data_IF_650150463574
#
_entry.id   IF_650150463574
#
_cell.length_a   1.000
_cell.length_b   1.000
_cell.length_c   1.000
_cell.angle_alpha   90.00
_cell.angle_beta   90.00
_cell.angle_gamma   90.00
#
_symmetry.space_group_name_H-M   'P 1'
#
loop_
_entity.id
_entity.type
_entity.pdbx_description
1 polymer ?
#
# COMPACT_ATOMS: atom_id res chain seq x y z
N UNK A 1 17.54 -1.70 -20.07
CA UNK A 1 17.88 -0.88 -18.43
C UNK A 1 17.53 -1.54 -17.53
N UNK A 2 18.79 -1.92 -16.59
CA UNK A 2 18.95 -2.39 -15.31
C UNK A 2 19.56 -1.32 -14.36
N UNK A 3 19.00 -1.43 -12.96
CA UNK A 3 19.43 -0.56 -12.16
C UNK A 3 18.52 -1.05 -10.44
N UNK A 4 19.07 -0.09 -9.84
CA UNK A 4 17.94 0.37 -8.72
C UNK A 4 17.56 1.40 -7.95
N UNK A 5 16.43 1.37 -7.27
CA UNK A 5 16.31 3.13 -6.88
C UNK A 5 15.31 2.68 -5.64
N UNK A 6 16.14 3.54 -4.58
CA UNK A 6 15.80 3.61 -3.58
C UNK A 6 15.51 4.66 -3.21
N UNK A 7 14.47 5.00 -2.36
CA UNK A 7 14.29 6.38 -1.14
C UNK A 7 14.19 5.28 0.20
N UNK A 8 14.69 6.27 1.16
CA UNK A 8 14.27 5.70 2.48
C UNK A 8 14.57 7.27 3.34
N UNK A 9 13.42 6.96 4.50
CA UNK A 9 13.66 8.13 4.98
C UNK A 9 13.16 7.83 6.68
N UNK A 10 13.30 8.23 7.48
CA UNK A 10 12.38 8.34 9.21
C UNK A 10 12.44 9.51 9.34
N UNK A 11 11.24 9.83 10.15
CA UNK A 11 10.90 11.09 11.22
C UNK A 11 10.59 11.79 10.11
N UNK A 12 9.66 11.62 9.04
CA UNK A 12 9.57 12.69 8.46
C UNK A 12 8.02 13.13 8.39
N UNK A 13 7.99 14.63 8.63
CA UNK A 13 6.59 15.33 8.88
C UNK A 13 5.95 15.77 7.46
N UNK A 14 4.57 15.19 7.46
CA UNK A 14 4.20 15.40 5.79
C UNK A 14 3.07 16.36 6.28
N UNK A 15 2.93 17.70 5.80
CA UNK A 15 2.06 18.78 6.11
C UNK A 15 1.08 18.96 5.01
N UNK A 16 -0.39 18.89 5.42
CA UNK A 16 -1.37 18.82 4.98
C UNK A 16 -2.36 17.61 4.50
N UNK A 17 -1.90 16.74 5.47
CA UNK A 17 -2.32 15.38 5.07
C UNK A 17 -2.65 14.77 6.62
N UNK A 18 -3.33 14.03 7.48
CA UNK A 18 -3.77 13.13 7.80
C UNK A 18 -3.71 11.44 7.62
N UNK A 19 -2.38 10.99 7.12
CA UNK A 19 -2.34 9.44 6.60
C UNK A 19 -3.14 9.01 7.67
N UNK A 20 -2.83 8.58 9.09
CA UNK A 20 -3.84 7.48 9.77
C UNK A 20 -5.30 7.37 9.86
N UNK A 21 -5.96 9.21 9.34
CA UNK A 21 -7.02 9.13 9.38
C UNK A 21 -7.37 8.81 7.83
N UNK A 22 -6.79 8.34 6.99
CA UNK A 22 -7.08 7.84 5.30
C UNK A 22 -7.21 6.95 5.49
N UNK A 23 -6.17 5.96 6.72
CA UNK A 23 -5.63 4.64 6.60
C UNK A 23 -6.99 4.09 6.69
N UNK A 24 -7.65 4.80 8.81
CA UNK A 24 -8.69 4.22 9.28
C UNK A 24 -10.44 4.24 8.54
N UNK A 25 -10.21 5.32 7.74
CA UNK A 25 -11.17 5.29 6.45
C UNK A 25 -11.16 4.18 5.64
N UNK A 26 -9.85 4.29 4.93
CA UNK A 26 -9.66 3.43 4.08
C UNK A 26 -10.25 1.49 4.36
N UNK A 27 -9.95 1.56 5.29
CA UNK A 27 -10.25 0.02 6.26
C UNK A 27 -11.56 0.32 6.80
N UNK A 28 -12.74 0.79 7.25
CA UNK A 28 -13.75 1.33 7.90
C UNK A 28 -14.78 1.23 6.19
N UNK A 29 -14.69 1.76 5.41
CA UNK A 29 -15.65 2.50 4.23
C UNK A 29 -15.28 1.35 3.14
N UNK A 30 -14.24 0.35 3.11
CA UNK A 30 -14.04 -0.11 1.66
C UNK A 30 -14.32 0.30 0.51
N UNK A 31 -14.41 2.15 0.82
CA UNK A 31 -14.08 3.30 -0.40
C UNK A 31 -12.61 3.63 -0.90
N UNK A 32 -11.84 3.06 -1.26
CA UNK A 32 -10.67 3.08 -1.16
C UNK A 32 -10.50 3.67 -2.85
N UNK A 33 -9.83 5.10 -2.90
CA UNK A 33 -9.49 5.57 -3.78
C UNK A 33 -7.51 5.98 -3.27
N UNK A 34 -6.56 4.98 -3.82
CA UNK A 34 -5.56 4.71 -3.39
C UNK A 34 -4.61 6.27 -4.19
N UNK A 35 -5.16 6.84 -5.17
CA UNK A 35 -5.01 8.20 -5.10
C UNK A 35 -4.87 8.71 -4.10
N UNK A 36 -6.18 8.93 -3.82
CA UNK A 36 -6.62 10.37 -2.51
C UNK A 36 -5.64 10.17 -1.08
N UNK A 37 -5.16 8.94 -0.90
CA UNK A 37 -3.81 8.30 0.21
C UNK A 37 -2.73 8.79 -0.33
N UNK A 38 -2.52 8.89 -1.53
CA UNK A 38 -1.47 9.27 -2.50
C UNK A 38 -0.65 7.95 -2.15
N UNK A 39 -0.27 6.68 -2.36
CA UNK A 39 0.39 5.90 -2.56
C UNK A 39 1.81 5.71 -3.28
N UNK A 40 1.22 6.98 -4.66
CA UNK A 40 2.42 7.02 -4.92
C UNK A 40 3.27 8.03 -4.11
N UNK A 41 3.39 8.65 -3.36
CA UNK A 41 4.34 9.35 -2.27
C UNK A 41 5.07 8.62 -2.24
N UNK A 42 4.89 6.95 -1.31
CA UNK A 42 5.62 6.59 -0.83
C UNK A 42 6.62 5.19 -1.80
N UNK A 43 5.55 4.87 -2.93
CA UNK A 43 6.06 4.39 -4.06
C UNK A 43 7.73 5.07 -4.64
N UNK A 44 7.86 6.46 -3.94
CA UNK A 44 9.16 7.09 -4.33
C UNK A 44 8.85 7.47 -5.73
N UNK A 45 10.67 7.70 -6.39
CA UNK A 45 10.97 8.65 -7.80
C UNK A 45 9.91 8.17 -8.82
N UNK A 46 9.92 6.39 -8.94
CA UNK A 46 9.86 5.51 -9.73
C UNK A 46 8.35 6.07 -9.78
N UNK A 47 7.04 6.22 -8.45
CA UNK A 47 5.80 6.11 -8.55
C UNK A 47 5.69 8.03 -9.35
N UNK A 48 6.37 9.31 -9.17
CA UNK A 48 6.50 9.81 -9.82
C UNK A 48 6.21 10.33 -11.10
N UNK A 49 7.56 9.06 -11.65
CA UNK A 49 7.17 9.14 -13.66
C UNK A 49 5.95 8.68 -13.75
N UNK A 50 5.27 7.70 -12.87
CA UNK A 50 3.95 7.19 -13.45
C UNK A 50 3.19 8.45 -13.48
N UNK A 51 3.27 9.29 -12.02
CA UNK A 51 2.40 10.70 -12.66
C UNK A 51 2.30 11.46 -13.71
N UNK A 52 3.15 11.48 -14.34
CA UNK A 52 3.02 12.00 -15.71
C UNK A 52 1.89 11.81 -16.49
N UNK A 53 1.55 10.24 -16.66
CA UNK A 53 0.57 9.78 -17.45
C UNK A 53 -1.01 10.31 -16.95
N UNK A 54 -1.27 10.39 -15.78
CA UNK A 54 -2.50 10.41 -15.09
C UNK A 54 -2.60 11.73 -14.30
N UNK A 55 -3.77 12.31 -14.44
CA UNK A 55 -3.76 13.56 -13.57
C UNK A 55 -3.58 13.66 -11.80
N UNK A 56 -2.50 13.05 -10.97
CA UNK A 56 -2.91 12.89 -9.98
C UNK A 56 -2.58 14.41 -9.29
N UNK A 57 -2.79 15.36 -9.72
CA UNK A 57 -3.20 16.63 -8.93
C UNK A 57 -3.96 16.89 -8.03
N UNK A 58 -5.32 16.54 -8.09
CA UNK A 58 -5.86 15.42 -6.74
C UNK A 58 -5.58 14.72 -5.83
N UNK A 59 -4.16 14.47 -5.53
CA UNK A 59 -3.66 13.46 -4.42
C UNK A 59 -3.06 14.44 -4.12
N UNK A 60 -2.95 15.72 -4.17
CA UNK A 60 -2.72 16.98 -3.26
C UNK A 60 -3.82 17.50 -2.69
N UNK A 61 -5.17 17.42 -3.09
CA UNK A 61 -6.65 17.99 -2.70
C UNK A 61 -7.19 16.77 -1.55
N UNK A 62 -6.68 17.08 -0.31
CA UNK A 62 -7.36 16.26 0.66
C UNK A 62 -7.42 16.91 2.15
N UNK A 63 -8.05 15.91 3.45
CA UNK A 63 -7.78 16.94 4.52
C UNK A 63 -7.06 17.56 4.89
N UNK A 64 -7.13 18.84 5.43
CA UNK A 64 -5.86 19.35 5.96
C UNK A 64 -5.44 18.96 7.35
N UNK A 65 -3.91 18.37 7.41
CA UNK A 65 -3.58 17.69 8.65
C UNK A 65 -2.15 18.13 8.71
N UNK A 66 -1.53 16.81 9.73
CA UNK A 66 -0.16 16.77 9.34
C UNK A 66 -0.61 15.20 9.82
N UNK A 67 0.93 14.57 9.48
CA UNK A 67 1.30 13.14 9.84
C UNK A 67 2.62 12.66 10.04
N UNK A 68 3.39 12.42 10.91
CA UNK A 68 4.57 11.68 11.07
C UNK A 68 4.83 10.55 10.22
N UNK A 69 5.29 10.37 9.51
CA UNK A 69 5.88 9.16 8.98
C UNK A 69 6.84 8.63 9.48
N UNK A 70 7.07 7.66 10.67
CA UNK A 70 8.66 7.01 11.57
C UNK A 70 9.38 6.74 10.33
N UNK A 71 8.64 6.02 9.50
CA UNK A 71 9.80 4.99 8.59
C UNK A 71 9.04 5.05 7.05
N UNK A 72 9.82 5.16 6.46
CA UNK A 72 9.46 5.09 4.71
C UNK A 72 10.55 4.29 3.87
N UNK A 73 10.32 3.26 3.11
CA UNK A 73 11.07 2.69 2.43
C UNK A 73 10.62 2.52 0.82
N UNK A 74 11.40 2.30 0.05
CA UNK A 74 10.65 2.58 -1.56
C UNK A 74 11.92 1.82 -1.98
N UNK A 75 12.27 0.67 -1.99
CA UNK A 75 13.19 0.01 -2.83
C UNK A 75 12.47 -1.35 -3.91
N UNK A 76 13.22 -1.09 -5.15
CA UNK A 76 12.90 -1.26 -6.25
C UNK A 76 13.79 -1.55 -7.21
N UNK A 77 13.75 -2.58 -7.80
CA UNK A 77 14.40 -3.23 -9.15
C UNK A 77 14.34 -2.70 -10.15
N UNK A 78 15.11 -2.19 -11.24
CA UNK A 78 14.63 -1.97 -12.45
C UNK A 78 15.47 -2.74 -13.59
N UNK A 79 14.06 -3.43 -14.22
CA UNK A 79 14.84 -4.74 -15.47
C UNK A 79 13.73 -4.24 -16.37
N UNK A 80 14.80 -4.13 -17.47
CA UNK A 80 14.18 -4.29 -18.81
C UNK A 80 13.14 -3.18 -18.75
N UNK A 81 12.95 -1.65 -18.09
CA UNK A 81 11.82 -0.51 -18.10
C UNK A 81 10.81 -1.09 -17.04
N UNK A 82 10.80 -2.05 -16.78
CA UNK A 82 9.88 -2.44 -15.56
C UNK A 82 11.04 -2.07 -13.96
N UNK A 83 9.77 -1.47 -13.17
CA UNK A 83 10.57 -1.53 -12.10
C UNK A 83 9.58 -2.27 -10.92
N UNK A 84 10.32 -3.40 -10.52
CA UNK A 84 9.52 -4.26 -9.59
C UNK A 84 9.72 -3.94 -7.73
N UNK A 85 8.77 -3.95 -7.49
CA UNK A 85 9.03 -3.58 -5.59
C UNK A 85 9.80 -4.76 -5.15
N UNK A 86 10.67 -4.21 -4.22
CA UNK A 86 11.72 -5.07 -3.54
C UNK A 86 11.02 -5.13 -2.09
N UNK A 87 11.16 -4.33 -1.44
CA UNK A 87 10.57 -3.36 -0.52
C UNK A 87 10.24 -2.03 0.11
N UNK A 88 8.71 -1.81 -0.16
CA UNK A 88 7.71 -0.67 -0.38
C UNK A 88 6.95 -0.77 0.65
N UNK A 89 7.08 0.07 1.85
CA UNK A 89 6.47 0.44 2.70
C UNK A 89 6.58 1.71 3.68
N UNK A 90 5.94 1.51 4.20
CA UNK A 90 5.53 3.23 5.29
C UNK A 90 4.79 2.57 6.72
N UNK A 91 5.27 3.09 7.64
CA UNK A 91 4.83 2.95 9.22
C UNK A 91 4.41 4.76 9.90
N UNK A 92 3.32 5.08 9.92
CA UNK A 92 3.24 6.27 10.39
C UNK A 92 3.14 6.07 11.71
N UNK A 93 2.30 6.69 12.94
CA UNK A 93 2.04 6.54 14.22
C UNK A 93 1.26 5.30 14.43
N UNK A 94 0.06 5.18 14.06
CA UNK A 94 -1.24 4.26 13.96
C UNK A 94 -0.91 2.95 13.02
N UNK A 95 -0.32 3.13 11.57
CA UNK A 95 -0.71 2.12 10.71
C UNK A 95 0.22 2.02 9.86
N UNK A 96 0.32 0.79 9.33
CA UNK A 96 1.66 0.58 8.58
C UNK A 96 0.89 -0.25 7.11
N UNK A 97 1.57 0.62 6.23
CA UNK A 97 1.33 0.44 4.72
C UNK A 97 2.03 -0.19 4.08
N UNK A 98 2.03 -1.68 2.80
CA UNK A 98 2.66 -2.17 1.95
C UNK A 98 2.48 -2.24 0.70
N UNK A 99 3.42 -1.77 -0.59
CA UNK A 99 3.06 -1.93 -1.84
C UNK A 99 4.02 -3.17 -2.22
N UNK A 100 3.31 -4.09 -3.31
CA UNK A 100 4.18 -5.03 -4.08
C UNK A 100 3.34 -4.68 -5.28
N UNK A 101 4.57 -5.21 -6.80
CA UNK A 101 4.13 -4.87 -7.87
C UNK A 101 4.93 -4.37 -8.61
N UNK A 102 4.71 -4.02 -9.94
CA UNK A 102 5.26 -3.67 -11.12
C UNK A 102 4.96 -2.27 -11.79
N UNK A 103 5.83 -1.96 -11.98
CA UNK A 103 5.93 -0.22 -13.06
C UNK A 103 6.15 -0.51 -14.25
N UNK A 104 5.49 -1.36 -15.49
CA UNK A 104 6.06 -1.44 -16.59
C UNK A 104 6.10 -0.16 -17.40
N UNK A 105 7.30 0.45 -16.94
CA UNK A 105 7.73 1.82 -17.99
C UNK A 105 7.43 1.51 -19.67
N UNK A 106 8.02 0.53 -19.81
CA UNK A 106 7.61 0.31 -21.31
C UNK A 106 6.22 0.24 -22.35
N UNK A 107 5.41 -0.66 -20.95
CA UNK A 107 4.24 -0.65 -21.81
C UNK A 107 3.27 0.66 -21.37
N UNK A 108 3.74 1.30 -20.27
CA UNK A 108 2.93 2.70 -19.77
C UNK A 108 1.78 1.97 -19.07
N UNK A 109 2.26 0.97 -18.08
CA UNK A 109 1.33 0.22 -16.90
C UNK A 109 1.59 0.00 -15.80
N UNK A 110 0.75 -0.59 -15.07
CA UNK A 110 0.22 -1.13 -13.68
C UNK A 110 0.61 -2.39 -13.85
N UNK A 111 1.47 -3.34 -13.01
CA UNK A 111 1.48 -4.73 -13.48
C UNK A 111 1.37 -4.99 -12.21
N UNK A 112 -0.04 -5.66 -11.71
CA UNK A 112 -1.00 -6.08 -10.89
C UNK A 112 0.00 -5.58 -9.13
N UNK A 113 -0.42 -4.07 -9.39
CA UNK A 113 0.24 -3.34 -8.37
C UNK A 113 -0.57 -3.17 -6.71
N UNK A 114 -0.82 -4.21 -5.80
CA UNK A 114 -1.24 -4.24 -4.73
C UNK A 114 -0.71 -3.43 -3.87
N UNK A 115 -1.67 -2.41 -3.06
CA UNK A 115 -1.60 -2.01 -1.67
C UNK A 115 -2.09 -2.21 -0.88
N UNK A 116 -1.65 -2.47 0.50
CA UNK A 116 -1.99 -3.31 1.64
C UNK A 116 -1.96 -2.43 3.11
N UNK A 117 -3.06 -2.37 3.64
CA UNK A 117 -2.70 -1.95 5.08
C UNK A 117 -2.50 -3.34 5.70
N UNK A 118 -2.09 -3.67 6.52
CA UNK A 118 -1.39 -4.41 7.49
C UNK A 118 -1.03 -4.56 8.71
N UNK A 119 -1.06 -5.35 9.46
CA UNK A 119 -1.25 -5.60 11.36
C UNK A 119 0.44 -5.81 11.60
N UNK A 120 0.23 -5.86 12.59
CA UNK A 120 1.73 -6.05 13.00
C UNK A 120 2.52 -7.75 12.76
N UNK A 121 1.80 -8.11 12.42
CA UNK A 121 2.42 -9.85 11.95
C UNK A 121 2.70 -10.02 10.42
N UNK A 122 1.95 -8.40 9.58
CA UNK A 122 2.47 -8.32 8.17
C UNK A 122 1.25 -8.94 7.74
N UNK A 123 -0.08 -9.43 8.03
CA UNK A 123 -0.86 -9.68 7.31
C UNK A 123 -1.80 -8.68 6.83
N UNK A 124 -2.82 -9.14 5.70
CA UNK A 124 -3.69 -7.63 5.03
C UNK A 124 -5.14 -7.45 6.04
N UNK A 125 -5.09 -6.07 6.40
CA UNK A 125 -5.99 -5.92 7.32
C UNK A 125 -7.26 -5.48 5.91
N UNK A 126 -6.71 -4.47 4.71
CA UNK A 126 -7.48 -4.22 3.63
C UNK A 126 -6.55 -3.63 2.88
N UNK A 127 -7.04 -4.75 1.07
CA UNK A 127 -5.97 -4.21 0.08
C UNK A 127 -6.83 -3.71 -1.26
N UNK A 128 -5.82 -3.04 -1.95
CA UNK A 128 -6.56 -2.93 -3.10
C UNK A 128 -5.13 -3.09 -4.66
N UNK A 129 -5.89 -3.10 -5.63
CA UNK A 129 -5.19 -3.90 -6.38
C UNK A 129 -5.50 -3.02 -7.69
N UNK A 130 -4.40 -2.57 -8.53
CA UNK A 130 -4.65 -1.49 -9.41
C UNK A 130 -3.52 -2.41 -10.77
N UNK A 131 -4.32 -2.25 -11.84
CA UNK A 131 -3.78 -2.68 -13.36
C UNK A 131 -4.12 -1.53 -14.43
N UNK A 132 -3.71 -1.98 -15.59
CA UNK A 132 -3.96 -1.38 -16.99
C UNK A 132 -3.15 -0.84 -17.27
N UNK A 133 -3.75 0.50 -17.83
CA UNK A 133 -2.76 2.08 -18.50
C UNK A 133 -2.53 2.74 -17.36
N UNK A 134 -1.48 3.35 -17.11
CA UNK A 134 -1.08 4.43 -16.54
C UNK A 134 -1.93 5.50 -16.32
N UNK A 135 -2.18 5.89 -17.88
CA UNK A 135 -2.82 7.11 -17.98
C UNK A 135 -4.41 6.81 -17.49
N UNK A 136 -5.24 5.21 -17.22
CA UNK A 136 -6.63 4.87 -17.05
C UNK A 136 -6.53 3.65 -16.84
N UNK A 137 -5.81 3.87 -15.10
CA UNK A 137 -5.84 2.76 -13.92
C UNK A 137 -7.21 2.12 -14.11
N UNK A 138 -7.23 0.78 -13.69
CA UNK A 138 -8.35 0.02 -13.56
C UNK A 138 -8.19 -0.05 -11.95
N UNK A 139 -8.87 0.50 -11.12
CA UNK A 139 -8.78 0.17 -9.72
C UNK A 139 -9.57 -0.86 -9.04
N UNK A 140 -9.67 -1.53 -8.58
CA UNK A 140 -10.15 -2.89 -8.11
C UNK A 140 -10.96 -2.71 -7.21
N UNK A 141 -12.08 -2.64 -6.85
CA UNK A 141 -13.48 -2.61 -6.05
C UNK A 141 -12.68 -3.21 -4.98
N UNK A 142 -12.69 -2.87 -3.72
CA UNK A 142 -12.35 -3.50 -2.27
C UNK A 142 -13.31 -4.79 -2.02
N UNK A 143 -14.39 -5.40 -2.97
CA UNK A 143 -15.13 -6.97 -2.60
C UNK A 143 -14.43 -8.16 -3.28
N UNK A 144 -13.94 -8.07 -2.10
CA UNK A 144 -14.25 -9.80 -1.62
C UNK A 144 -13.52 -10.62 -0.21
N UNK A 145 -12.98 -10.14 0.57
CA UNK A 145 -12.10 -10.87 1.94
C UNK A 145 -13.55 -10.53 2.42
N UNK A 146 -14.45 -10.39 2.17
CA UNK A 146 -14.89 -10.19 2.87
C UNK A 146 -16.47 -11.84 2.63
N UNK A 147 -15.71 -12.83 1.61
CA UNK A 147 -16.55 -13.86 1.31
C UNK A 147 -15.71 -14.83 2.69
N UNK A 148 -14.35 -14.64 2.61
CA UNK A 148 -13.83 -15.60 3.65
C UNK A 148 -14.64 -15.17 5.25
N UNK A 149 -15.49 -14.45 5.75
CA UNK A 149 -16.08 -14.21 6.69
C UNK A 149 -17.46 -14.72 7.11
N UNK A 150 -17.44 -15.89 6.01
CA UNK A 150 -18.60 -16.54 6.88
C UNK A 150 -19.12 -16.96 7.98
N UNK A 151 -19.72 -17.92 8.42
CA UNK A 151 -19.85 -18.51 9.62
C UNK A 151 -18.61 -19.68 10.29
N UNK A 152 -18.09 -20.19 8.96
CA UNK A 152 -17.63 -21.24 9.39
C UNK A 152 -15.65 -20.53 9.62
N UNK A 153 -15.39 -19.30 9.66
CA UNK A 153 -14.26 -18.59 9.80
C UNK A 153 -14.69 -17.98 11.47
N UNK A 154 -15.98 -17.88 11.77
CA UNK A 154 -16.46 -17.50 13.03
C UNK A 154 -16.07 -18.92 13.79
N UNK A 155 -16.67 -19.94 13.42
CA UNK A 155 -16.11 -20.98 14.34
C UNK A 155 -14.16 -21.07 14.14
N UNK A 156 -13.49 -21.54 13.10
CA UNK A 156 -12.02 -21.71 13.17
C UNK A 156 -12.16 -20.41 14.05
N UNK A 157 -12.20 -19.24 14.04
CA UNK A 157 -11.76 -18.26 15.18
C UNK A 157 -12.03 -18.53 16.90
N UNK A 158 -13.18 -19.55 16.74
CA UNK A 158 -13.26 -19.76 18.17
C UNK A 158 -12.65 -21.09 18.45
N UNK A 159 -11.81 -21.89 17.59
CA UNK A 159 -10.88 -22.93 17.76
C UNK A 159 -9.30 -23.01 17.37
N UNK A 160 -9.17 -21.32 16.97
CA UNK A 160 -7.92 -20.64 16.95
C UNK A 160 -7.81 -20.16 18.17
N UNK A 161 -9.26 -19.46 18.71
CA UNK A 161 -8.60 -18.99 20.26
C UNK A 161 -7.97 -20.07 21.49
N UNK A 162 -8.07 -21.16 21.48
CA UNK A 162 -7.76 -21.95 21.91
C UNK A 162 -5.92 -22.74 21.52
N UNK A 163 -5.40 -22.16 20.27
CA UNK A 163 -4.17 -22.01 20.20
C UNK A 163 -3.50 -20.77 19.30
N UNK A 164 -2.53 -20.09 19.92
CA UNK A 164 -2.56 -18.64 19.83
C UNK A 164 -1.36 -18.63 18.52
N UNK A 165 -1.68 -18.92 17.48
CA UNK A 165 -1.18 -19.09 15.99
C UNK A 165 -1.78 -19.40 14.98
N UNK A 166 -2.98 -19.24 14.94
CA UNK A 166 -3.84 -18.87 13.34
C UNK A 166 -3.26 -17.91 12.06
N UNK A 167 -2.31 -19.33 11.13
CA UNK A 167 -1.27 -17.94 10.31
C UNK A 167 -2.18 -17.27 9.54
N UNK A 168 -2.29 -16.36 9.11
CA UNK A 168 -2.78 -15.67 8.12
C UNK A 168 -1.55 -15.56 6.98
N UNK A 169 -2.03 -15.58 5.63
CA UNK A 169 -0.80 -14.66 4.41
C UNK A 169 -0.46 -13.74 4.99
N UNK A 170 0.84 -13.70 5.02
CA UNK A 170 1.36 -12.46 5.35
C UNK A 170 1.90 -12.14 4.10
N UNK A 171 1.37 -10.91 4.18
CA UNK A 171 1.38 -9.98 2.65
C UNK A 171 3.36 -9.42 3.07
N UNK A 172 3.50 -8.72 4.00
CA UNK A 172 4.58 -7.81 3.55
C UNK A 172 5.81 -8.29 5.06
N UNK A 173 6.84 -8.97 4.71
CA UNK A 173 8.05 -9.32 5.92
C UNK A 173 9.35 -8.25 5.62
N UNK A 174 8.81 -7.51 4.93
CA UNK A 174 10.12 -6.14 4.98
C UNK A 174 10.76 -5.55 6.42
N UNK A 175 11.60 -4.66 5.59
CA UNK A 175 12.51 -3.94 6.72
C UNK A 175 11.71 -2.80 7.94
N UNK A 176 10.29 -2.68 7.22
CA UNK A 176 9.44 -1.32 8.08
C UNK A 176 8.71 -2.14 9.25
N UNK A 177 9.16 -2.04 10.34
CA UNK A 177 8.90 -2.56 11.65
C UNK A 177 7.42 -1.48 11.73
N UNK A 178 6.61 -2.56 12.44
CA UNK A 178 5.40 -2.22 13.20
C UNK A 178 5.27 -1.27 13.84
N UNK A 179 4.32 0.15 13.99
CA UNK A 179 4.21 1.01 14.77
C UNK A 179 3.85 0.61 15.84
N UNK A 180 4.59 1.66 17.31
CA UNK A 180 4.68 0.93 18.74
C UNK A 180 3.34 1.46 19.30
#
# INVERSE_FOLDING_TARGET
MEGQVSLRGKNLILNGRNLDQEFDRFESSQTFNLVDVGAFFFAGPVGLAVTKGYSFASILQGSAGRSEIRTLVSDWKVERGVALSQDVAIATNKNRVALQGGLDFVNERFDDVTVVLIDDKGCIRAQQTIHGAFKNPVVENPSTLKSLTGPVVKLLKQVGSLFPGGECDVFYAGSVVPPK
#
